data_IF_495383818020
#
_entry.id   IF_495383818020
#
_cell.length_a   1.000
_cell.length_b   1.000
_cell.length_c   1.000
_cell.angle_alpha   90.00
_cell.angle_beta   90.00
_cell.angle_gamma   90.00
#
_symmetry.space_group_name_H-M   'P 1'
#
loop_
_entity.id
_entity.type
_entity.pdbx_description
1 polymer ?
#
# COMPACT_ATOMS: atom_id res chain seq x y z
N UNK A 1 -18.47 6.57 23.16
CA UNK A 1 -17.25 5.20 22.66
C UNK A 1 -16.58 5.86 21.42
N UNK A 2 -15.67 6.89 21.29
CA UNK A 2 -14.83 7.00 20.02
C UNK A 2 -14.10 6.62 20.19
N UNK A 3 -14.41 5.65 18.98
CA UNK A 3 -13.40 4.51 18.59
C UNK A 3 -12.84 5.76 17.59
N UNK A 4 -11.93 6.53 17.55
CA UNK A 4 -11.13 7.24 16.80
C UNK A 4 -10.03 6.86 16.39
N UNK A 5 -10.13 5.73 15.45
CA UNK A 5 -9.65 5.01 14.62
C UNK A 5 -9.15 5.68 13.32
N UNK A 6 -8.48 6.88 13.47
CA UNK A 6 -7.18 7.62 12.83
C UNK A 6 -6.50 6.70 11.66
N UNK A 7 -7.82 6.70 10.36
CA UNK A 7 -7.67 6.44 9.37
C UNK A 7 -8.58 4.74 8.92
N UNK A 8 -8.57 4.10 10.04
CA UNK A 8 -9.70 2.88 10.06
C UNK A 8 -11.08 3.13 10.06
N UNK A 9 -12.07 4.23 9.72
CA UNK A 9 -13.06 4.92 9.77
C UNK A 9 -13.39 4.80 8.45
N UNK A 10 -12.53 4.86 7.69
CA UNK A 10 -12.58 4.90 5.69
C UNK A 10 -12.49 3.63 5.58
N UNK A 11 -12.03 3.00 5.87
CA UNK A 11 -11.30 1.21 5.58
C UNK A 11 -12.78 0.23 6.01
N UNK A 12 -13.49 0.33 7.07
CA UNK A 12 -14.26 -0.04 7.62
C UNK A 12 -15.88 -0.02 6.56
N UNK A 13 -15.41 1.10 5.98
CA UNK A 13 -16.92 1.60 5.67
C UNK A 13 -17.12 1.01 3.78
N UNK A 14 -15.15 1.10 3.49
CA UNK A 14 -15.00 1.10 1.93
C UNK A 14 -15.82 -0.13 1.04
N UNK A 15 -16.50 0.05 0.22
CA UNK A 15 -17.28 -0.68 -1.26
C UNK A 15 -16.48 -0.68 -1.82
N UNK A 16 -16.88 -1.92 -2.88
CA UNK A 16 -16.31 -1.69 -4.01
C UNK A 16 -17.57 -2.47 -4.86
N UNK A 17 -17.10 -1.61 -6.32
CA UNK A 17 -18.68 -1.97 -6.88
C UNK A 17 -17.87 -3.25 -8.22
N UNK A 18 -18.62 -3.78 -8.98
CA UNK A 18 -18.76 -4.22 -10.14
C UNK A 18 -16.94 -4.45 -10.89
N UNK A 19 -17.56 -3.30 -10.93
CA UNK A 19 -15.62 -2.84 -12.13
C UNK A 19 -14.33 -3.08 -11.02
N UNK A 20 -14.61 -3.47 -9.55
CA UNK A 20 -13.75 -3.46 -8.73
C UNK A 20 -13.02 -2.19 -7.66
N UNK A 21 -13.76 -1.30 -8.25
CA UNK A 21 -13.39 0.52 -8.05
C UNK A 21 -14.25 0.68 -6.33
N UNK A 22 -13.28 1.47 -6.05
CA UNK A 22 -14.50 2.31 -4.27
C UNK A 22 -15.50 2.78 -4.67
N UNK A 23 -16.75 2.68 -4.35
CA UNK A 23 -18.14 2.86 -4.45
C UNK A 23 -17.70 4.72 -4.48
N UNK A 24 -18.12 5.68 -5.45
CA UNK A 24 -18.14 6.70 -6.22
C UNK A 24 -19.58 6.95 -6.25
N UNK A 25 -19.97 8.36 -5.77
CA UNK A 25 -21.78 8.79 -6.30
C UNK A 25 -21.63 8.39 -7.88
N UNK A 26 -23.29 8.20 -7.95
CA UNK A 26 -24.25 8.37 -7.08
C UNK A 26 -24.59 7.11 -6.13
N UNK A 27 -24.02 5.97 -6.18
CA UNK A 27 -23.71 4.81 -5.41
C UNK A 27 -23.97 4.72 -4.34
N UNK A 28 -22.88 5.59 -3.23
CA UNK A 28 -22.57 5.71 -2.09
C UNK A 28 -23.38 6.34 -1.13
N UNK A 29 -24.19 7.61 -2.33
CA UNK A 29 -25.33 8.30 -1.90
C UNK A 29 -26.42 7.52 -1.40
N UNK A 30 -26.75 6.89 -2.41
CA UNK A 30 -28.12 5.71 -2.35
C UNK A 30 -27.88 4.72 -1.09
N UNK A 31 -26.71 4.44 -0.99
CA UNK A 31 -26.43 3.21 0.19
C UNK A 31 -26.54 4.12 1.55
N UNK A 32 -26.03 5.29 1.22
CA UNK A 32 -25.72 5.91 2.91
C UNK A 32 -27.66 6.80 3.16
N UNK A 33 -28.27 6.55 2.05
CA UNK A 33 -29.91 7.08 2.06
C UNK A 33 -30.68 6.00 2.82
N UNK A 34 -30.36 5.01 2.34
CA UNK A 34 -30.73 3.37 2.66
C UNK A 34 -30.36 3.25 4.16
N UNK A 35 -29.12 3.29 4.48
CA UNK A 35 -28.98 2.53 5.85
C UNK A 35 -29.74 3.75 7.10
N UNK A 36 -29.26 5.33 6.67
CA UNK A 36 -30.11 6.63 7.49
C UNK A 36 -31.46 5.89 7.71
N UNK A 37 -32.15 5.48 6.80
CA UNK A 37 -33.33 5.46 6.67
C UNK A 37 -33.67 4.03 7.77
N UNK A 38 -32.79 3.34 7.90
CA UNK A 38 -33.04 1.90 8.86
C UNK A 38 -33.10 2.37 10.49
N UNK A 39 -34.18 1.48 11.41
CA UNK A 39 -34.10 2.38 12.50
C UNK A 39 -33.00 0.57 13.25
N UNK A 40 -32.26 1.14 14.69
CA UNK A 40 -32.21 0.00 15.43
C UNK A 40 -32.92 -1.14 15.08
N UNK A 41 -34.11 -1.15 15.64
CA UNK A 41 -34.90 -2.54 15.34
C UNK A 41 -34.43 -3.26 13.75
N UNK A 42 -34.49 -2.69 13.03
CA UNK A 42 -34.27 -3.57 11.48
C UNK A 42 -33.50 -4.08 11.45
N UNK A 43 -31.98 -3.65 12.45
CA UNK A 43 -30.82 -4.13 12.40
C UNK A 43 -31.02 -6.11 12.60
N UNK A 44 -31.26 -7.46 11.91
CA UNK A 44 -30.79 -8.33 11.80
C UNK A 44 -29.34 -9.23 12.44
N UNK A 45 -29.37 -9.64 13.61
CA UNK A 45 -28.25 -9.58 14.21
C UNK A 45 -28.27 -11.56 13.88
N UNK A 46 -29.19 -12.29 13.42
CA UNK A 46 -28.80 -13.87 13.34
C UNK A 46 -28.22 -13.34 11.78
N UNK A 47 -26.87 -14.33 11.81
CA UNK A 47 -26.32 -14.37 10.96
C UNK A 47 -26.98 -15.44 9.79
N UNK A 48 -26.73 -15.66 8.53
CA UNK A 48 -27.40 -15.98 7.45
C UNK A 48 -26.06 -16.29 7.04
N UNK A 49 -25.52 -17.65 7.06
CA UNK A 49 -24.27 -18.68 6.49
C UNK A 49 -24.24 -18.83 5.35
N UNK A 50 -25.51 -18.39 4.83
CA UNK A 50 -25.65 -18.46 3.19
C UNK A 50 -25.14 -17.23 2.26
N UNK A 51 -25.19 -16.56 2.75
CA UNK A 51 -24.83 -14.88 2.06
C UNK A 51 -23.39 -14.86 2.51
N UNK A 52 -22.45 -16.00 3.40
CA UNK A 52 -21.20 -15.39 3.53
C UNK A 52 -20.40 -16.39 3.19
N UNK A 53 -19.13 -15.83 2.60
CA UNK A 53 -18.08 -16.63 1.70
C UNK A 53 -17.03 -16.22 2.40
N UNK A 54 -16.55 -17.33 2.60
CA UNK A 54 -14.92 -16.54 3.22
C UNK A 54 -13.83 -16.83 1.95
N UNK A 55 -13.27 -15.78 1.66
CA UNK A 55 -12.07 -16.18 0.40
C UNK A 55 -10.85 -16.62 1.06
N UNK A 56 -10.87 -17.72 0.63
CA UNK A 56 -9.70 -18.75 0.99
C UNK A 56 -8.33 -18.36 0.57
N UNK A 57 -7.15 -18.90 0.48
CA UNK A 57 -5.57 -19.13 0.06
C UNK A 57 -5.92 -19.13 -1.69
N UNK A 58 -6.75 -19.83 -2.33
CA UNK A 58 -6.62 -19.29 -4.11
C UNK A 58 -6.73 -17.68 -3.92
N UNK A 59 -7.74 -16.83 -3.21
CA UNK A 59 -7.57 -15.47 -4.22
C UNK A 59 -6.39 -14.72 -3.45
N UNK A 60 -5.70 -15.33 -2.12
CA UNK A 60 -4.22 -14.85 -1.70
C UNK A 60 -3.54 -15.52 -2.58
N UNK A 61 -3.26 -16.19 -3.21
CA UNK A 61 -2.30 -16.80 -4.40
C UNK A 61 -2.50 -16.05 -5.64
N UNK A 62 -3.24 -16.31 -5.83
CA UNK A 62 -3.65 -15.29 -7.34
C UNK A 62 -3.19 -13.49 -7.22
N UNK A 63 -3.19 -12.95 -6.16
CA UNK A 63 -2.93 -11.76 -5.37
C UNK A 63 -1.51 -11.69 -5.55
N UNK A 64 -0.93 -12.96 -4.65
CA UNK A 64 0.57 -12.99 -4.61
C UNK A 64 1.05 -12.76 -6.05
N UNK A 65 0.67 -13.37 -6.82
CA UNK A 65 1.15 -14.35 -8.33
C UNK A 65 1.35 -12.88 -9.05
N UNK A 66 -0.13 -11.84 -9.15
CA UNK A 66 -0.11 -10.60 -9.84
C UNK A 66 0.44 -9.65 -9.41
N UNK A 67 0.71 -9.32 -7.94
CA UNK A 67 1.98 -9.04 -7.20
C UNK A 67 3.34 -8.97 -7.94
N UNK A 68 4.05 -10.26 -7.49
CA UNK A 68 5.13 -10.59 -8.47
C UNK A 68 5.22 -10.08 -9.57
N UNK A 69 4.17 -10.42 -10.75
CA UNK A 69 4.61 -10.41 -11.91
C UNK A 69 4.13 -9.55 -12.37
N UNK A 70 3.58 -8.14 -11.65
CA UNK A 70 3.33 -6.17 -11.95
C UNK A 70 4.99 -5.57 -11.31
N UNK A 71 5.55 -7.00 -10.53
CA UNK A 71 6.54 -6.07 -9.75
C UNK A 71 7.71 -6.43 -10.54
N UNK A 72 7.91 -7.09 -11.47
CA UNK A 72 9.16 -8.25 -11.84
C UNK A 72 9.50 -6.89 -13.43
N UNK A 73 10.92 -6.94 -12.96
CA UNK A 73 11.82 -5.48 -14.13
C UNK A 73 12.91 -5.98 -14.35
N UNK A 74 13.01 -7.53 -14.19
CA UNK A 74 14.13 -8.34 -14.98
C UNK A 74 15.92 -7.73 -13.90
N UNK A 75 15.47 -7.90 -12.56
CA UNK A 75 16.50 -7.61 -11.61
C UNK A 75 16.84 -9.19 -11.35
N UNK A 76 18.36 -9.19 -11.37
CA UNK A 76 19.04 -10.18 -11.57
C UNK A 76 18.86 -10.51 -10.12
N UNK A 77 18.78 -11.98 -9.88
CA UNK A 77 18.58 -13.13 -8.77
C UNK A 77 19.19 -13.11 -7.75
N UNK A 78 20.50 -12.75 -7.90
CA UNK A 78 21.46 -12.46 -6.90
C UNK A 78 21.32 -11.14 -6.14
N UNK A 79 21.09 -10.25 -7.14
CA UNK A 79 20.87 -9.02 -6.50
C UNK A 79 19.82 -8.91 -5.53
N UNK A 80 18.46 -9.36 -6.03
CA UNK A 80 17.26 -9.70 -4.99
C UNK A 80 17.77 -10.25 -3.61
N UNK A 81 18.57 -11.66 -4.08
CA UNK A 81 19.03 -12.57 -3.06
C UNK A 81 20.28 -11.58 -1.93
N UNK A 82 20.88 -10.27 -2.25
CA UNK A 82 21.67 -9.90 -1.49
C UNK A 82 21.18 -8.93 -1.03
N UNK A 83 20.20 -8.31 -1.10
CA UNK A 83 19.47 -6.99 -0.75
C UNK A 83 19.07 -7.52 0.63
N UNK A 84 19.38 -6.39 1.89
CA UNK A 84 18.77 -7.01 3.43
C UNK A 84 17.65 -6.54 3.29
N UNK A 85 17.07 -6.44 3.97
CA UNK A 85 15.15 -5.88 3.86
C UNK A 85 15.06 -5.99 5.27
N UNK A 86 14.63 -5.21 6.12
CA UNK A 86 14.22 -5.27 7.50
C UNK A 86 12.48 -5.04 7.00
N UNK A 87 11.52 -5.68 7.10
CA UNK A 87 10.01 -5.17 7.36
C UNK A 87 9.59 -5.09 8.52
N UNK A 88 8.19 -4.43 8.79
CA UNK A 88 7.85 -3.85 9.47
C UNK A 88 6.24 -3.78 9.29
N UNK A 89 4.81 -4.70 10.01
CA UNK A 89 3.83 -4.74 9.83
C UNK A 89 3.14 -3.97 10.48
N UNK A 90 3.66 -2.77 11.48
CA UNK A 90 3.68 -1.78 12.84
C UNK A 90 2.08 -2.63 13.75
N UNK A 91 2.36 -3.69 13.89
CA UNK A 91 0.56 -4.55 14.04
C UNK A 91 0.02 -4.81 13.24
N UNK A 92 0.16 -4.63 12.01
CA UNK A 92 -1.24 -4.53 10.85
C UNK A 92 -1.17 -6.47 9.71
N UNK A 93 -2.13 -5.56 9.17
CA UNK A 93 -2.39 -7.09 8.66
C UNK A 93 -1.37 -7.46 7.47
N UNK A 94 -0.76 -6.70 7.51
CA UNK A 94 0.45 -6.90 5.86
C UNK A 94 1.42 -8.10 6.27
N UNK A 95 1.02 -8.58 7.50
CA UNK A 95 2.27 -9.64 8.02
C UNK A 95 1.96 -10.94 7.33
N UNK A 96 0.97 -11.16 7.03
CA UNK A 96 0.45 -12.03 5.99
C UNK A 96 0.95 -12.23 4.70
N UNK A 97 0.74 -11.00 3.95
CA UNK A 97 1.23 -11.15 2.66
C UNK A 97 2.29 -10.72 2.07
N UNK A 98 2.84 -9.79 2.49
CA UNK A 98 3.91 -8.68 2.23
C UNK A 98 5.38 -9.80 2.56
N UNK A 99 5.72 -10.28 3.69
CA UNK A 99 7.17 -11.66 3.88
C UNK A 99 6.66 -12.62 2.41
N UNK A 100 5.22 -13.09 1.89
CA UNK A 100 5.02 -14.40 1.14
C UNK A 100 5.44 -13.63 -0.01
N UNK A 101 4.99 -12.34 -0.64
CA UNK A 101 5.23 -11.91 -2.06
C UNK A 101 6.62 -11.66 -1.90
N UNK A 102 7.26 -10.36 -1.09
CA UNK A 102 8.58 -10.61 -0.85
C UNK A 102 9.44 -12.02 -1.13
N UNK A 103 9.05 -13.12 -0.68
CA UNK A 103 9.84 -14.55 -1.00
C UNK A 103 9.87 -14.59 -1.99
N UNK A 104 8.41 -14.49 -2.99
CA UNK A 104 7.82 -15.07 -4.10
C UNK A 104 8.66 -14.46 -4.81
N UNK A 105 8.56 -13.31 -4.95
CA UNK A 105 9.36 -12.39 -5.74
C UNK A 105 10.69 -12.39 -5.75
N UNK A 106 11.42 -13.53 -5.14
CA UNK A 106 13.33 -14.03 -4.67
C UNK A 106 13.64 -12.90 -3.97
N UNK A 107 13.12 -12.15 -3.37
CA UNK A 107 14.00 -11.55 -2.38
C UNK A 107 14.06 -12.14 -0.66
N UNK A 108 14.70 -12.99 -0.51
CA UNK A 108 15.19 -13.60 0.98
C UNK A 108 15.71 -13.32 1.63
N UNK A 109 16.68 -12.62 1.51
CA UNK A 109 17.05 -11.64 3.52
C UNK A 109 16.28 -10.62 3.80
N UNK A 110 15.01 -10.99 4.18
CA UNK A 110 13.88 -10.21 4.88
C UNK A 110 13.95 -10.79 6.67
N UNK A 111 14.41 -9.82 7.15
CA UNK A 111 14.23 -9.27 8.43
C UNK A 111 13.02 -8.79 8.92
N UNK A 112 12.31 -9.82 9.26
CA UNK A 112 10.86 -9.32 9.75
C UNK A 112 11.38 -8.61 11.15
N UNK A 113 10.58 -7.34 11.59
CA UNK A 113 10.20 -7.35 12.81
C UNK A 113 9.68 -7.34 14.10
N UNK A 114 9.55 -8.96 14.73
CA UNK A 114 9.44 -9.63 15.62
C UNK A 114 8.10 -8.99 16.59
N UNK A 115 9.03 -8.03 17.34
CA UNK A 115 8.23 -7.17 18.26
C UNK A 115 6.48 -6.68 17.71
N UNK A 116 6.25 -6.06 15.97
CA UNK A 116 5.66 -5.68 15.98
C UNK A 116 5.16 -6.73 14.48
N UNK A 117 4.99 -7.66 14.71
CA UNK A 117 4.62 -8.94 13.94
C UNK A 117 3.18 -9.40 14.07
N UNK A 118 2.83 -9.38 15.61
CA UNK A 118 1.56 -10.16 15.71
C UNK A 118 0.65 -8.81 15.45
N UNK A 119 -0.83 -9.14 14.81
CA UNK A 119 -1.43 -8.17 14.87
C UNK A 119 -2.24 -7.54 16.36
N UNK A 120 -2.13 -5.97 16.63
CA UNK A 120 -2.39 -5.76 17.92
C UNK A 120 -3.12 -4.31 17.85
N UNK A 121 -4.11 -3.90 18.04
CA UNK A 121 -4.93 -2.72 17.77
C UNK A 121 -4.62 -1.98 19.07
N UNK A 122 -4.10 -2.30 20.12
CA UNK A 122 -3.58 -1.25 21.21
C UNK A 122 -2.45 -0.88 20.73
N UNK A 123 -1.29 -1.08 19.69
CA UNK A 123 -0.58 -0.66 19.11
C UNK A 123 0.62 -0.57 20.20
N UNK A 124 1.04 -1.68 21.10
CA UNK A 124 1.72 -1.19 22.17
C UNK A 124 3.20 -0.90 21.88
N UNK A 125 3.73 -1.28 20.68
CA UNK A 125 5.53 -0.16 20.39
C UNK A 125 5.11 1.42 19.42
N UNK A 126 4.10 1.81 19.31
CA UNK A 126 4.15 2.69 18.71
C UNK A 126 2.99 3.86 19.07
N UNK A 127 3.26 4.83 19.09
CA UNK A 127 1.85 5.73 19.31
C UNK A 127 1.03 6.40 18.37
N UNK A 128 1.32 6.41 17.44
CA UNK A 128 0.94 6.40 15.75
C UNK A 128 1.44 5.05 14.98
N UNK A 129 1.01 4.41 14.32
CA UNK A 129 1.28 3.29 13.35
C UNK A 129 1.36 3.92 12.23
N UNK A 130 1.75 5.33 11.91
CA UNK A 130 2.07 5.39 10.63
C UNK A 130 3.21 5.51 10.16
N UNK A 131 3.85 4.92 9.15
CA UNK A 131 4.96 4.46 8.70
C UNK A 131 5.83 5.70 7.71
N UNK A 132 5.00 6.52 7.75
CA UNK A 132 5.64 8.28 7.27
C UNK A 132 6.51 8.76 8.63
N UNK A 133 6.14 8.51 9.81
CA UNK A 133 6.25 8.89 11.36
C UNK A 133 8.12 8.42 11.55
N UNK A 134 9.05 8.76 11.80
CA UNK A 134 10.31 8.35 12.24
C UNK A 134 10.05 7.75 13.78
N UNK A 135 9.01 7.94 14.41
CA UNK A 135 8.90 7.05 15.58
C UNK A 135 8.21 5.74 15.29
N UNK A 136 7.68 5.76 14.51
CA UNK A 136 6.83 4.15 13.96
C UNK A 136 8.11 3.94 13.43
N UNK A 137 8.86 3.76 12.62
CA UNK A 137 9.76 3.09 11.76
C UNK A 137 11.24 3.04 12.78
N UNK A 138 11.17 3.45 14.01
CA UNK A 138 12.42 3.67 15.14
C UNK A 138 13.00 2.39 15.15
N UNK A 139 12.13 0.98 15.63
CA UNK A 139 12.61 -0.39 15.76
C UNK A 139 12.93 -0.77 14.84
N UNK A 140 12.21 -0.99 13.66
CA UNK A 140 12.91 -1.67 12.31
C UNK A 140 14.50 -0.46 12.06
N UNK A 141 14.63 0.81 12.14
CA UNK A 141 15.96 1.20 11.56
C UNK A 141 16.96 0.97 12.91
N UNK A 142 16.83 0.86 13.50
CA UNK A 142 17.44 -0.01 14.89
C UNK A 142 18.29 -1.19 14.78
N UNK A 143 17.49 -1.80 14.06
CA UNK A 143 17.66 -3.70 13.47
C UNK A 143 17.93 -3.02 12.19
N UNK A 144 17.91 -2.64 11.31
CA UNK A 144 18.48 -2.49 10.17
C UNK A 144 20.13 -1.69 10.45
N UNK A 145 20.31 -1.00 11.35
CA UNK A 145 21.86 -0.67 11.85
C UNK A 145 22.51 -1.87 12.07
N UNK A 146 21.73 -2.63 13.58
CA UNK A 146 23.01 -3.55 13.55
C UNK A 146 22.99 -4.66 13.03
N UNK A 147 22.02 -5.03 11.95
CA UNK A 147 22.09 -6.27 10.86
C UNK A 147 22.80 -5.69 9.26
N UNK A 148 23.35 -4.59 9.47
CA UNK A 148 23.40 -3.45 7.96
C UNK A 148 22.88 -3.74 7.23
N UNK A 149 21.43 -3.61 7.56
CA UNK A 149 20.33 -3.53 5.98
C UNK A 149 20.48 -2.33 5.56
N UNK A 150 20.01 -2.62 3.65
CA UNK A 150 20.10 -1.77 3.14
C UNK A 150 18.72 -0.88 3.22
N UNK A 151 17.61 -1.28 3.46
CA UNK A 151 16.12 -0.72 3.37
C UNK A 151 15.30 -1.10 4.51
N UNK A 152 14.81 -0.48 4.64
CA UNK A 152 13.51 -0.64 5.83
C UNK A 152 12.05 -0.08 5.01
N UNK A 153 11.19 -1.72 4.83
CA UNK A 153 10.05 -1.16 4.45
C UNK A 153 9.13 -1.19 5.88
N UNK A 154 8.15 -0.58 6.18
CA UNK A 154 7.01 -0.08 7.11
C UNK A 154 5.65 -0.17 6.03
N UNK A 155 4.88 -0.93 6.84
CA UNK A 155 3.32 -0.11 6.28
C UNK A 155 2.41 0.27 7.67
N UNK A 156 1.43 0.56 7.46
CA UNK A 156 0.68 1.01 8.58
C UNK A 156 -0.55 -0.34 8.46
N UNK A 157 -1.31 -0.26 9.59
CA UNK A 157 -2.15 -1.71 10.13
C UNK A 157 -3.37 -2.16 9.05
N UNK A 158 -4.02 -1.23 8.11
CA UNK A 158 -4.52 -2.03 6.61
C UNK A 158 -3.82 -1.68 5.63
N UNK A 159 -2.63 -1.39 5.59
CA UNK A 159 -1.41 -1.78 4.72
C UNK A 159 -1.97 -0.92 2.92
N UNK A 160 -2.63 0.32 3.82
CA UNK A 160 -2.80 1.00 2.40
C UNK A 160 -1.47 1.92 2.05
N UNK A 161 -1.24 2.15 3.27
CA UNK A 161 0.56 3.65 3.37
C UNK A 161 1.81 2.75 3.27
N UNK A 162 2.44 3.27 3.13
CA UNK A 162 4.31 2.84 2.62
C UNK A 162 5.14 3.41 3.47
N UNK A 163 5.91 3.58 4.26
CA UNK A 163 7.56 3.94 4.81
C UNK A 163 8.66 3.16 4.48
N UNK A 164 9.06 3.53 4.28
CA UNK A 164 10.46 3.64 3.56
C UNK A 164 12.04 4.32 4.22
N UNK A 165 13.07 3.58 4.93
CA UNK A 165 14.24 4.03 4.96
C UNK A 165 15.66 3.33 4.52
N UNK A 166 16.16 3.96 3.78
CA UNK A 166 17.31 3.75 2.83
C UNK A 166 18.73 3.68 3.55
N UNK A 167 19.89 3.08 3.29
CA UNK A 167 21.33 3.22 3.69
C UNK A 167 21.57 4.33 2.91
N UNK A 168 21.84 5.34 3.19
CA UNK A 168 22.96 6.52 2.62
C UNK A 168 24.31 6.47 2.37
N UNK A 169 25.06 6.84 1.89
CA UNK A 169 26.37 6.64 1.45
C UNK A 169 27.76 6.87 2.58
N UNK A 170 26.78 7.73 3.69
CA UNK A 170 27.11 7.54 5.31
C UNK A 170 27.20 6.72 6.15
N UNK A 171 26.33 5.48 5.77
CA UNK A 171 25.81 4.31 6.62
C UNK A 171 24.83 4.33 7.23
N UNK A 172 24.30 5.99 7.30
CA UNK A 172 23.14 5.92 8.01
C UNK A 172 21.72 5.33 7.18
N UNK A 173 20.82 5.07 8.22
CA UNK A 173 19.25 4.94 7.42
C UNK A 173 18.64 6.89 7.32
N UNK A 174 18.26 6.58 6.46
CA UNK A 174 17.41 7.69 5.89
C UNK A 174 15.99 7.58 5.40
N UNK A 175 15.16 8.47 6.25
CA UNK A 175 13.71 8.21 5.52
C UNK A 175 13.63 8.68 4.38
N UNK A 176 12.92 8.06 3.45
CA UNK A 176 12.63 9.11 2.41
C UNK A 176 10.86 8.88 2.30
N UNK A 177 10.48 10.25 2.20
CA UNK A 177 9.33 10.65 2.66
C UNK A 177 8.50 10.49 1.20
N UNK A 178 6.94 10.15 1.23
CA UNK A 178 6.30 10.25 0.28
C UNK A 178 6.16 10.55 -0.91
N UNK A 179 6.48 11.58 -0.98
CA UNK A 179 6.96 12.44 -2.28
C UNK A 179 8.06 12.04 -3.07
N UNK A 180 9.09 12.27 -2.16
CA UNK A 180 9.89 11.70 -2.75
C UNK A 180 9.91 10.29 -3.08
N UNK A 181 9.24 9.22 -2.01
CA UNK A 181 8.78 7.68 -2.63
C UNK A 181 8.04 7.49 -4.15
N UNK A 182 7.44 8.50 -4.11
CA UNK A 182 6.20 8.81 -5.99
C UNK A 182 7.37 9.02 -6.58
N UNK A 183 8.02 10.05 -6.65
CA UNK A 183 8.97 10.84 -7.56
C UNK A 183 9.64 9.79 -8.14
N UNK A 184 10.48 8.72 -6.98
CA UNK A 184 11.62 8.11 -7.22
C UNK A 184 10.45 6.96 -8.36
N UNK A 185 9.70 5.99 -7.61
CA UNK A 185 8.53 5.04 -8.30
C UNK A 185 8.15 5.20 -9.80
N UNK A 186 7.62 6.62 -9.85
CA UNK A 186 7.13 7.19 -10.75
C UNK A 186 8.10 7.47 -12.17
N UNK A 187 9.20 7.57 -11.49
CA UNK A 187 10.23 7.88 -12.65
C UNK A 187 11.03 6.44 -13.07
N UNK A 188 11.28 5.38 -12.14
CA UNK A 188 11.41 3.67 -12.39
C UNK A 188 10.72 3.48 -13.12
N UNK A 189 9.18 3.40 -13.06
CA UNK A 189 8.64 2.88 -14.09
C UNK A 189 8.19 2.76 -15.16
N UNK A 190 8.19 4.37 -15.11
CA UNK A 190 8.20 5.04 -16.51
C UNK A 190 9.51 4.75 -17.33
N UNK A 191 10.50 4.65 -16.68
CA UNK A 191 11.76 3.90 -17.31
C UNK A 191 11.95 2.87 -17.99
N UNK A 192 11.70 2.07 -17.55
CA UNK A 192 10.98 0.42 -17.06
C UNK A 192 10.16 0.40 -18.18
N UNK A 193 8.89 0.93 -18.33
CA UNK A 193 7.84 0.81 -19.50
C UNK A 193 8.63 1.10 -21.04
N UNK A 194 9.51 2.39 -21.14
CA UNK A 194 9.87 3.09 -21.92
C UNK A 194 11.09 2.04 -22.93
N UNK A 195 11.55 1.45 -22.04
CA UNK A 195 12.39 0.48 -22.46
C UNK A 195 12.05 -1.00 -22.69
N UNK A 196 10.99 -1.41 -22.48
CA UNK A 196 9.81 -2.43 -22.73
C UNK A 196 9.09 -2.22 -23.61
N UNK A 197 9.36 -0.81 -24.36
CA UNK A 197 8.04 -0.45 -25.00
C UNK A 197 6.02 -1.06 -25.23
N UNK A 198 6.47 -0.12 -23.79
CA UNK A 198 4.66 -0.66 -22.91
C UNK A 198 4.14 0.77 -22.84
N UNK A 199 4.95 1.67 -23.88
CA UNK A 199 4.58 3.24 -23.53
C UNK A 199 3.41 3.19 -25.00
N UNK A 200 2.62 3.26 -25.31
CA UNK A 200 1.46 3.21 -26.49
C UNK A 200 0.86 4.37 -26.93
N UNK A 201 0.84 5.25 -25.73
CA UNK A 201 -0.16 6.73 -25.83
C UNK A 201 -1.65 6.57 -24.71
N UNK A 202 -1.88 5.15 -24.31
CA UNK A 202 -2.95 4.99 -23.59
C UNK A 202 -2.69 5.21 -22.37
N UNK A 203 -1.66 5.07 -21.47
CA UNK A 203 -0.86 4.92 -20.64
C UNK A 203 -1.15 6.43 -19.65
N UNK A 204 -1.46 6.16 -18.62
CA UNK A 204 -1.66 7.60 -17.77
C UNK A 204 -0.83 7.50 -16.46
N UNK A 205 -0.58 8.51 -15.63
CA UNK A 205 -0.09 8.60 -14.08
C UNK A 205 -1.27 9.28 -13.63
N UNK A 206 -1.78 9.19 -12.60
CA UNK A 206 -2.80 10.18 -11.69
C UNK A 206 -1.75 9.88 -10.75
N UNK A 207 -2.36 11.31 -9.98
CA UNK A 207 -1.83 11.81 -8.38
C UNK A 207 -2.77 12.87 -8.27
N UNK A 208 -2.65 13.03 -6.75
CA UNK A 208 -3.61 13.83 -6.11
C UNK A 208 -3.26 15.38 -6.00
N UNK A 209 -3.93 16.35 -5.81
CA UNK A 209 -3.81 17.31 -5.96
C UNK A 209 -2.95 17.99 -4.60
N UNK A 210 -2.79 17.51 -3.69
CA UNK A 210 -1.87 17.08 -2.10
C UNK A 210 -0.40 16.98 -2.58
N UNK A 211 -0.39 16.06 -3.83
CA UNK A 211 1.01 15.64 -4.12
C UNK A 211 1.99 16.61 -4.97
N UNK A 212 3.42 15.64 -5.00
CA UNK A 212 4.42 16.82 -5.31
C UNK A 212 4.19 16.92 -6.74
N UNK A 213 4.13 18.23 -7.36
CA UNK A 213 3.78 18.50 -8.92
C UNK A 213 4.96 17.68 -9.59
N UNK A 214 6.78 17.37 -9.11
CA UNK A 214 6.86 16.57 -9.67
C UNK A 214 6.94 15.34 -10.49
N UNK A 215 5.68 14.95 -10.30
CA UNK A 215 5.24 13.77 -11.07
C UNK A 215 4.75 14.18 -12.21
N UNK A 216 3.83 15.15 -12.65
CA UNK A 216 3.50 15.94 -13.49
C UNK A 216 4.79 16.08 -14.62
N UNK A 217 5.82 16.68 -13.74
CA UNK A 217 7.28 16.71 -15.00
C UNK A 217 7.65 15.30 -15.37
N UNK A 218 7.61 14.25 -14.47
CA UNK A 218 8.02 12.98 -15.14
C UNK A 218 7.58 12.49 -16.40
N UNK A 219 5.75 12.75 -15.56
CA UNK A 219 5.06 12.26 -16.89
C UNK A 219 5.22 12.95 -17.93
N UNK A 220 5.38 13.71 -18.52
CA UNK A 220 5.66 14.86 -19.52
C UNK A 220 7.08 14.88 -20.09
N UNK A 221 8.25 13.99 -18.80
CA UNK A 221 9.25 13.92 -19.96
C UNK A 221 9.23 12.49 -20.73
N UNK A 222 8.52 11.37 -19.91
CA UNK A 222 8.15 10.45 -20.83
C UNK A 222 7.06 10.56 -21.65
N UNK A 223 6.36 11.55 -21.93
CA UNK A 223 5.08 11.82 -23.02
C UNK A 223 4.13 10.79 -22.67
N UNK A 224 3.94 10.51 -21.41
CA UNK A 224 2.61 10.06 -20.95
C UNK A 224 1.67 11.24 -20.33
N UNK A 225 0.54 10.75 -20.63
CA UNK A 225 -0.98 11.52 -19.87
C UNK A 225 -0.36 11.37 -18.15
N UNK A 226 -1.23 13.11 -17.61
CA UNK A 226 -0.72 13.05 -16.13
C UNK A 226 -2.42 13.31 -15.99
N UNK A 227 -2.90 12.82 -15.17
CA UNK A 227 -4.30 13.30 -14.61
C UNK A 227 -4.28 13.52 -13.07
N UNK A 228 -4.90 14.40 -12.81
CA UNK A 228 -5.14 15.20 -11.55
C UNK A 228 -5.98 14.88 -10.56
N UNK A 229 -6.54 14.16 -9.52
CA UNK A 229 -7.54 14.21 -8.87
C UNK A 229 -7.77 14.61 -7.18
N UNK A 230 -8.71 14.72 -6.37
CA UNK A 230 -9.18 15.46 -5.01
C UNK A 230 -8.12 13.76 -4.72
N UNK A 231 -8.05 13.92 -3.36
CA UNK A 231 -7.30 12.87 -2.17
C UNK A 231 -8.54 12.33 -1.95
N UNK A 232 -8.07 10.81 -1.84
CA UNK A 232 -8.88 9.40 -1.59
C UNK A 232 -8.45 8.50 -3.11
N UNK A 233 -7.98 7.05 -2.66
CA UNK A 233 -7.61 6.30 -4.19
C UNK A 233 -9.24 6.33 -4.80
N UNK A 234 -10.46 6.19 -4.53
CA UNK A 234 -11.85 6.17 -5.22
C UNK A 234 -11.34 7.07 -6.84
N UNK A 235 -11.34 8.40 -6.47
CA UNK A 235 -11.07 8.96 -7.47
C UNK A 235 -9.86 8.66 -8.62
N UNK A 236 -8.67 8.06 -8.12
CA UNK A 236 -7.91 7.08 -9.09
C UNK A 236 -8.39 6.45 -9.68
N UNK A 237 -9.02 5.34 -8.94
CA UNK A 237 -9.84 4.27 -9.70
C UNK A 237 -10.84 4.59 -10.71
N UNK A 238 -11.50 5.93 -10.24
CA UNK A 238 -12.76 5.97 -11.12
C UNK A 238 -11.99 6.97 -12.80
N UNK A 239 -10.73 6.77 -12.42
CA UNK A 239 -9.91 7.78 -13.64
C UNK A 239 -9.17 6.50 -14.57
N UNK A 240 -9.25 5.35 -14.45
CA UNK A 240 -9.25 4.58 -14.58
C UNK A 240 -10.08 3.34 -15.58
N UNK A 241 -11.58 3.76 -14.50
CA UNK A 241 -12.73 3.39 -15.50
C UNK A 241 -12.59 4.53 -16.51
N UNK A 242 -12.69 5.89 -16.72
CA UNK A 242 -13.35 7.21 -17.90
C UNK A 242 -11.85 7.09 -18.88
#
# INVERSE_FOLDING_TARGET
MDLCLVGSEMCIRDRYWQDGGQLVPPQDSAIIKEINALEYSDILFNANDKLITEIDQEVDDAFAKAAVENGSYNTPTKAKEDLKIVFTALHGTSITMIPRVLEAAGYTNVHVVAQQATPDGDFPTVISPNPEEPEALKIAIEIAQQTNADIVIGTDPDCDRLGIAVRNSQGSMEIINGNQAMAIKTYFLLEKWKKAGKITGNQFIASTIVSTPMIAKIAAKFEVIYKEGLTGFKWIAKMVED
#
